data_IF_701780575087
#
_entry.id   IF_701780575087
#
_cell.length_a   1.000
_cell.length_b   1.000
_cell.length_c   1.000
_cell.angle_alpha   90.00
_cell.angle_beta   90.00
_cell.angle_gamma   90.00
#
_symmetry.space_group_name_H-M   'P 1'
#
loop_
_entity.id
_entity.type
_entity.pdbx_description
1 polymer ?
#
# COMPACT_ATOMS: atom_id res chain seq x y z
N UNK A 1 32.47 11.53 -2.09
CA UNK A 1 32.02 9.85 -1.79
C UNK A 1 31.18 10.08 -0.84
N UNK A 2 30.78 10.47 -0.09
CA UNK A 2 29.79 10.62 0.75
C UNK A 2 28.54 10.25 0.05
N UNK A 3 28.40 10.98 -0.90
CA UNK A 3 26.96 11.43 -1.47
C UNK A 3 26.25 9.63 -2.25
N UNK A 4 27.57 8.84 -2.48
CA UNK A 4 27.44 7.68 -3.31
C UNK A 4 26.92 6.42 -2.25
N UNK A 5 27.81 6.46 -1.45
CA UNK A 5 27.00 5.88 -0.09
C UNK A 5 25.62 5.85 0.45
N UNK A 6 25.21 7.05 0.53
CA UNK A 6 23.74 7.51 0.45
C UNK A 6 22.85 7.09 -0.49
N UNK A 7 22.95 7.01 -1.16
CA UNK A 7 22.31 6.57 -2.89
C UNK A 7 22.02 5.20 -2.50
N UNK A 8 23.49 4.62 -2.47
CA UNK A 8 23.22 3.10 -2.46
C UNK A 8 22.76 2.62 -1.24
N UNK A 9 22.66 3.10 -0.03
CA UNK A 9 21.82 2.58 1.13
C UNK A 9 20.42 3.22 1.23
N UNK A 10 19.97 4.37 0.35
CA UNK A 10 18.49 4.84 -0.10
C UNK A 10 18.03 3.71 -0.61
N UNK A 11 18.88 3.06 -1.82
CA UNK A 11 18.63 2.41 -2.68
C UNK A 11 18.14 1.12 -2.18
N UNK A 12 18.99 0.37 -1.52
CA UNK A 12 19.08 -0.96 -0.70
C UNK A 12 18.14 -0.81 0.23
N UNK A 13 17.35 0.31 0.96
CA UNK A 13 16.23 0.26 2.04
C UNK A 13 14.53 0.68 1.09
N UNK A 14 15.22 1.08 0.08
CA UNK A 14 13.23 0.88 -0.96
C UNK A 14 13.22 -0.10 -1.44
N UNK A 15 14.22 -1.21 -1.92
CA UNK A 15 14.16 -2.39 -2.27
C UNK A 15 13.97 -3.16 -1.07
N UNK A 16 14.46 -2.96 0.00
CA UNK A 16 13.74 -3.84 1.21
C UNK A 16 12.33 -3.71 1.40
N UNK A 17 12.05 -2.31 1.79
CA UNK A 17 10.33 -2.05 1.95
C UNK A 17 9.38 -2.67 0.73
N UNK A 18 9.89 -2.72 -0.40
CA UNK A 18 8.84 -2.96 -1.49
C UNK A 18 9.07 -4.54 -1.34
N UNK A 19 10.12 -5.41 -0.59
CA UNK A 19 9.94 -6.44 -0.68
C UNK A 19 9.04 -6.66 0.38
N UNK A 20 9.18 -6.08 1.71
CA UNK A 20 7.98 -6.49 2.27
C UNK A 20 6.95 -6.31 2.20
N UNK A 21 6.66 -5.25 1.74
CA UNK A 21 4.97 -5.08 0.89
C UNK A 21 4.22 -6.30 -0.01
N UNK A 22 5.28 -6.52 -0.78
CA UNK A 22 4.44 -7.35 -1.54
C UNK A 22 4.45 -8.52 -0.85
N UNK A 23 5.46 -8.85 0.29
CA UNK A 23 5.43 -10.07 0.96
C UNK A 23 3.67 -10.34 1.76
N UNK A 24 4.02 -8.99 2.30
CA UNK A 24 3.05 -8.52 3.13
C UNK A 24 1.48 -8.82 2.39
N UNK A 25 1.27 -8.05 1.20
CA UNK A 25 0.15 -7.94 0.17
C UNK A 25 -0.49 -9.79 0.12
N UNK A 26 0.63 -10.73 -0.73
CA UNK A 26 0.52 -12.06 -0.38
C UNK A 26 0.42 -12.88 1.05
N UNK A 27 0.87 -13.01 1.75
CA UNK A 27 0.72 -13.77 2.67
C UNK A 27 -0.43 -12.97 3.85
N UNK A 28 -0.39 -11.65 4.08
CA UNK A 28 -1.34 -11.16 4.69
C UNK A 28 -2.95 -10.34 4.23
N UNK A 29 -3.13 -10.68 3.17
CA UNK A 29 -4.03 -10.41 2.06
C UNK A 29 -4.27 -11.10 1.39
N UNK A 30 -4.25 -11.88 0.29
CA UNK A 30 -4.31 -12.56 -0.88
C UNK A 30 -4.55 -13.80 -0.66
N UNK A 31 -3.59 -14.77 0.37
CA UNK A 31 -3.65 -15.95 0.98
C UNK A 31 -5.14 -16.08 1.75
N UNK A 32 -5.33 -15.46 2.57
CA UNK A 32 -6.61 -15.21 3.41
C UNK A 32 -7.89 -15.18 2.35
N UNK A 33 -7.72 -14.13 1.64
CA UNK A 33 -8.73 -13.90 0.52
C UNK A 33 -8.93 -15.26 -0.27
N UNK A 34 -8.26 -16.19 -0.40
CA UNK A 34 -8.51 -17.33 -0.92
C UNK A 34 -8.81 -18.27 -0.27
N UNK A 35 -8.48 -18.24 0.91
CA UNK A 35 -9.36 -19.16 2.00
C UNK A 35 -10.39 -18.90 1.86
N UNK A 36 -10.84 -17.88 2.32
CA UNK A 36 -12.51 -17.31 2.71
C UNK A 36 -13.45 -17.47 1.27
N UNK A 37 -13.09 -17.06 0.23
CA UNK A 37 -13.71 -17.17 -0.76
C UNK A 37 -13.30 -18.08 -2.01
N UNK A 38 -13.92 -18.81 -2.30
CA UNK A 38 -13.78 -19.92 -3.47
C UNK A 38 -14.01 -19.65 -4.91
N UNK A 39 -14.35 -18.35 -5.07
CA UNK A 39 -14.26 -17.78 -6.16
C UNK A 39 -13.45 -17.51 -6.85
N UNK A 40 -12.74 -17.61 -7.63
CA UNK A 40 -11.22 -17.03 -8.04
C UNK A 40 -11.65 -15.46 -8.90
N UNK A 41 -12.61 -15.41 -9.67
CA UNK A 41 -13.42 -14.49 -10.18
C UNK A 41 -13.14 -13.60 -9.22
N UNK A 42 -14.03 -13.39 -7.88
CA UNK A 42 -14.24 -12.28 -7.03
C UNK A 42 -12.77 -11.80 -6.89
N UNK A 43 -11.96 -12.80 -6.33
CA UNK A 43 -10.59 -12.28 -5.87
C UNK A 43 -9.96 -11.28 -6.88
N UNK A 44 -9.87 -12.08 -8.13
CA UNK A 44 -8.92 -11.22 -9.55
C UNK A 44 -10.07 -9.85 -9.87
N UNK A 45 -10.79 -9.78 -9.90
CA UNK A 45 -11.93 -8.56 -9.57
C UNK A 45 -11.22 -7.49 -8.74
N UNK A 46 -11.04 -7.90 -7.27
CA UNK A 46 -10.52 -7.31 -6.41
C UNK A 46 -9.52 -6.85 -6.71
N UNK A 47 -8.96 -7.59 -6.67
CA UNK A 47 -7.37 -7.22 -7.53
C UNK A 47 -7.36 -6.06 -8.19
N UNK A 48 -8.15 -6.20 -9.65
CA UNK A 48 -8.18 -5.32 -10.70
C UNK A 48 -8.54 -4.28 -9.97
N UNK A 49 -10.37 -4.03 -9.62
CA UNK A 49 -10.16 -2.60 -8.81
C UNK A 49 -9.89 -2.21 -7.85
N UNK A 50 -8.88 -3.29 -7.28
CA UNK A 50 -7.68 -2.23 -6.26
C UNK A 50 -6.63 -1.50 -7.04
N UNK A 51 -5.99 -1.96 -8.52
CA UNK A 51 -4.79 -1.44 -9.29
C UNK A 51 -5.68 -0.26 -9.65
N UNK A 52 -6.79 -0.28 -10.42
CA UNK A 52 -7.96 0.69 -11.04
C UNK A 52 -8.01 1.93 -9.86
N UNK A 53 -8.32 1.21 -9.17
CA UNK A 53 -8.31 2.95 -7.58
C UNK A 53 -7.22 3.26 -7.86
N UNK A 54 -5.89 2.81 -7.38
CA UNK A 54 -4.66 3.48 -7.03
C UNK A 54 -4.22 3.90 -8.28
N UNK A 55 -4.61 3.46 -9.78
CA UNK A 55 -4.22 4.40 -10.92
C UNK A 55 -4.86 5.78 -10.81
N UNK A 56 -6.43 5.70 -10.99
CA UNK A 56 -7.11 6.79 -10.75
C UNK A 56 -6.74 7.61 -9.62
N UNK A 57 -6.59 7.10 -8.40
CA UNK A 57 -5.62 8.16 -7.17
C UNK A 57 -4.19 8.93 -8.47
N UNK A 58 -3.48 7.90 -8.67
CA UNK A 58 -2.35 8.71 -9.07
C UNK A 58 -2.46 9.94 -10.10
N UNK A 59 -3.36 9.83 -11.33
CA UNK A 59 -3.42 10.25 -12.22
C UNK A 59 -4.57 11.59 -11.61
N UNK A 60 -5.01 12.13 -10.30
CA UNK A 60 -5.71 12.72 -9.71
C UNK A 60 -4.66 13.63 -8.87
N UNK A 61 -4.03 12.86 -8.46
CA UNK A 61 -2.99 13.58 -6.84
C UNK A 61 -1.91 14.16 -8.01
N UNK A 62 -1.60 15.68 -7.43
CA UNK A 62 -0.14 15.86 -7.94
C UNK A 62 0.70 15.63 -6.84
N UNK A 63 1.51 14.68 -7.61
CA UNK A 63 2.93 14.24 -7.14
C UNK A 63 4.16 14.50 -7.46
N UNK A 64 4.99 14.27 -7.31
CA UNK A 64 6.54 14.71 -7.96
C UNK A 64 7.47 13.57 -7.46
N UNK A 65 8.26 12.82 -8.23
CA UNK A 65 9.24 12.42 -8.08
C UNK A 65 10.89 12.49 -7.32
N UNK A 66 11.35 12.01 -6.08
CA UNK A 66 12.37 12.83 -5.71
C UNK A 66 13.53 12.32 -6.77
N UNK A 67 14.23 13.68 -6.47
CA UNK A 67 15.13 13.94 -7.70
C UNK A 67 14.95 14.15 -9.39
N UNK A 68 13.80 14.33 -9.50
CA UNK A 68 13.27 15.34 -10.98
C UNK A 68 12.87 16.37 -10.79
N UNK A 69 12.90 17.09 -12.07
CA UNK A 69 11.99 18.28 -11.75
C UNK A 69 10.17 17.93 -12.15
N UNK A 70 10.39 16.64 -12.59
CA UNK A 70 8.83 15.93 -13.47
C UNK A 70 7.52 16.03 -12.52
N UNK A 71 6.51 16.42 -12.99
CA UNK A 71 5.59 16.13 -12.40
C UNK A 71 4.67 15.91 -13.09
N UNK A 72 3.92 14.34 -12.34
CA UNK A 72 2.96 13.20 -12.63
C UNK A 72 1.68 13.86 -11.95
N UNK A 73 0.10 13.55 -12.62
CA UNK A 73 -0.80 13.79 -12.53
C UNK A 73 -1.46 15.01 -12.80
N UNK A 74 -1.85 15.65 -11.94
CA UNK A 74 -2.55 17.07 -12.10
C UNK A 74 -1.85 17.91 -11.77
N UNK A 75 -1.55 19.19 -12.48
CA UNK A 75 -0.28 20.44 -12.54
C UNK A 75 -1.40 21.18 -11.94
N UNK A 76 -0.67 21.68 -10.61
CA UNK A 76 -0.54 22.38 -9.49
C UNK A 76 -0.03 23.42 -9.01
N UNK A 77 -0.10 24.77 -8.73
CA UNK A 77 0.41 25.35 -8.25
C UNK A 77 0.74 25.79 -6.55
N UNK A 78 0.93 24.05 -5.67
CA UNK A 78 1.33 23.83 -4.45
C UNK A 78 2.78 23.46 -4.34
N UNK A 79 3.21 23.95 -3.22
CA UNK A 79 4.54 23.90 -3.06
C UNK A 79 5.07 22.44 -2.84
N UNK A 80 6.28 21.56 -3.63
CA UNK A 80 6.70 20.54 -3.94
C UNK A 80 6.80 19.80 -2.55
N UNK A 81 6.97 20.09 -1.33
CA UNK A 81 6.94 19.31 -0.03
C UNK A 81 5.35 18.99 0.10
N UNK A 82 4.32 20.42 -0.19
CA UNK A 82 2.91 19.68 0.15
C UNK A 82 2.48 18.83 -0.89
N UNK A 83 2.82 18.60 -2.29
CA UNK A 83 2.49 17.89 -3.45
C UNK A 83 2.94 15.86 -2.61
N UNK A 84 4.08 16.33 -2.34
CA UNK A 84 5.13 15.02 -1.57
C UNK A 84 4.31 14.34 -0.17
N UNK A 85 3.93 15.59 0.37
CA UNK A 85 2.58 15.11 1.92
C UNK A 85 1.68 14.86 1.23
N UNK A 86 1.00 15.09 0.43
CA UNK A 86 -0.54 14.71 -0.08
C UNK A 86 -0.46 13.15 -0.67
N UNK A 87 0.85 13.34 -1.62
CA UNK A 87 0.37 11.62 -2.44
C UNK A 87 1.10 10.77 -0.85
N UNK A 88 2.22 10.82 -0.43
CA UNK A 88 2.32 9.75 0.74
C UNK A 88 0.61 9.83 1.55
N UNK A 89 0.75 10.72 1.68
CA UNK A 89 -0.90 10.45 3.05
C UNK A 89 -2.13 10.15 1.93
N UNK A 90 -2.82 10.06 0.99
CA UNK A 90 -2.99 9.51 -0.06
C UNK A 90 -2.67 8.10 -0.29
N UNK A 91 -1.31 7.92 -0.47
CA UNK A 91 -1.40 5.96 -0.66
C UNK A 91 -1.41 5.45 1.07
N UNK A 92 -1.20 6.18 1.70
CA UNK A 92 -0.83 5.49 3.14
C UNK A 92 -2.74 4.70 3.58
N UNK A 93 -3.68 5.66 2.86
CA UNK A 93 -4.98 5.14 3.14
C UNK A 93 -5.54 3.68 2.67
N UNK A 94 -5.32 3.22 1.33
CA UNK A 94 -5.42 2.22 1.25
C UNK A 94 -5.06 1.14 2.36
N UNK A 95 -3.50 0.90 2.59
CA UNK A 95 -3.04 0.40 3.33
C UNK A 95 -3.03 0.44 4.28
N UNK A 96 -3.75 1.37 5.04
CA UNK A 96 -4.20 1.80 6.84
C UNK A 96 -5.34 0.59 6.85
N UNK A 97 -6.13 0.90 5.66
CA UNK A 97 -7.37 0.29 5.58
C UNK A 97 -7.11 -1.44 5.46
N UNK A 98 -6.05 -1.84 4.78
CA UNK A 98 -6.08 -3.10 4.53
C UNK A 98 -5.14 -3.90 6.36
N UNK A 99 -4.28 -3.09 6.68
CA UNK A 99 -3.70 -3.43 7.90
C UNK A 99 -5.13 -3.38 8.56
N UNK A 100 -5.92 -2.76 9.01
CA UNK A 100 -7.27 -2.47 9.89
C UNK A 100 -8.41 -3.41 9.34
N UNK A 101 -7.79 -4.02 8.63
CA UNK A 101 -9.14 -5.24 8.34
C UNK A 101 -8.80 -6.33 8.74
N UNK A 102 -7.34 -6.58 8.70
CA UNK A 102 -6.51 -8.03 9.18
C UNK A 102 -6.17 -7.82 10.75
N UNK A 103 -6.46 -6.89 10.91
CA UNK A 103 -6.33 -6.89 12.58
C UNK A 103 -7.55 -6.67 13.01
N UNK A 104 -8.99 -6.82 12.54
CA UNK A 104 -10.25 -6.83 12.59
C UNK A 104 -10.26 -8.57 12.63
N UNK A 105 -10.34 -8.99 11.62
CA UNK A 105 -10.28 -10.31 11.43
C UNK A 105 -9.17 -11.21 12.86
N UNK A 106 -8.33 -10.85 13.00
CA UNK A 106 -7.69 -11.34 14.27
C UNK A 106 -8.45 -10.99 15.40
N UNK A 107 -8.68 -10.33 15.85
CA UNK A 107 -9.57 -10.09 16.97
C UNK A 107 -10.84 -10.72 17.01
N UNK A 108 -11.43 -11.05 15.87
CA UNK A 108 -12.88 -11.78 15.40
C UNK A 108 -12.43 -13.37 15.87
N UNK A 109 -11.33 -13.84 15.18
CA UNK A 109 -10.90 -15.21 15.32
C UNK A 109 -10.48 -15.03 17.08
N UNK A 110 -10.14 -14.19 17.74
CA UNK A 110 -9.58 -14.18 18.76
C UNK A 110 -10.95 -14.53 20.05
N UNK A 111 -11.70 -13.74 19.88
CA UNK A 111 -12.87 -13.87 20.65
C UNK A 111 -13.71 -15.00 20.29
N UNK A 112 -13.72 -15.64 19.18
CA UNK A 112 -14.82 -16.90 18.81
C UNK A 112 -13.78 -17.97 19.44
N UNK A 113 -12.46 -18.25 19.74
CA UNK A 113 -11.81 -19.21 20.27
C UNK A 113 -11.90 -18.84 22.32
N UNK A 114 -12.10 -17.66 22.77
CA UNK A 114 -11.90 -17.52 23.90
C UNK A 114 -13.59 -17.52 24.54
N UNK A 115 -14.94 -18.00 23.41
CA UNK A 115 -16.13 -18.11 23.55
C UNK A 115 -16.48 -19.67 23.39
N UNK A 116 -15.33 -20.55 22.60
CA UNK A 116 -15.37 -21.94 22.66
C UNK A 116 -14.68 -22.96 23.41
N UNK A 117 -14.07 -21.48 24.71
CA UNK A 117 -13.02 -22.21 25.49
C UNK A 117 -13.75 -22.11 27.13
N UNK A 118 -15.01 -21.69 27.30
CA UNK A 118 -15.66 -21.48 27.83
C UNK A 118 -17.05 -22.53 28.42
#
# INVERSE_FOLDING_TARGET
MENKNNELLSRCFSGIASGVMVAASIWSLLIPAMEQEKNILVIVLGIFLGALLLLFLDCIVPHMHPGTNDEEGKESHLKKTTKLVFAVTLHNIPEGMAVGLVLAQAIQTLNLFSALAL
#
